data_IF_491333022805
#
_entry.id   IF_491333022805
#
_cell.length_a   1.000
_cell.length_b   1.000
_cell.length_c   1.000
_cell.angle_alpha   90.00
_cell.angle_beta   90.00
_cell.angle_gamma   90.00
#
_symmetry.space_group_name_H-M   'P 1'
#
loop_
_entity.id
_entity.type
_entity.pdbx_description
1 polymer ?
#
# COMPACT_ATOMS: atom_id res chain seq x y z
N UNK A 1 11.56 24.31 -25.34
CA UNK A 1 11.94 22.96 -25.19
C UNK A 1 11.26 22.45 -23.91
N UNK A 2 10.08 21.18 -24.07
CA UNK A 2 9.50 20.98 -22.98
C UNK A 2 10.01 20.06 -21.97
N UNK A 3 9.81 20.61 -21.06
CA UNK A 3 9.84 19.83 -19.64
C UNK A 3 9.46 18.87 -19.31
N UNK A 4 9.44 17.38 -19.40
CA UNK A 4 9.34 16.03 -18.80
C UNK A 4 8.99 16.14 -17.61
N UNK A 5 8.06 16.62 -16.98
CA UNK A 5 7.76 16.42 -15.41
C UNK A 5 7.30 14.29 -15.59
N UNK A 6 8.52 14.32 -14.96
CA UNK A 6 8.05 12.67 -14.71
C UNK A 6 7.64 12.32 -13.65
N UNK A 7 5.96 11.69 -13.65
CA UNK A 7 5.77 11.50 -12.11
C UNK A 7 6.12 10.72 -11.53
N UNK A 8 6.80 10.95 -10.21
CA UNK A 8 7.80 10.03 -9.58
C UNK A 8 6.33 8.53 -9.06
N UNK A 9 7.07 7.20 -9.64
CA UNK A 9 6.85 6.31 -9.48
C UNK A 9 6.66 6.11 -7.99
N UNK A 10 5.29 6.22 -7.12
CA UNK A 10 5.31 5.82 -6.20
C UNK A 10 3.97 4.72 -5.84
N UNK A 11 4.51 3.90 -4.96
CA UNK A 11 2.96 2.88 -4.75
C UNK A 11 2.80 3.30 -3.02
N UNK A 12 2.15 3.24 -2.75
CA UNK A 12 1.54 3.40 -1.38
C UNK A 12 0.65 2.05 -0.49
N UNK A 13 1.50 1.69 0.32
CA UNK A 13 1.14 0.19 1.55
C UNK A 13 0.12 0.37 1.97
N UNK A 14 -1.10 0.37 1.82
CA UNK A 14 -1.56 0.23 3.00
C UNK A 14 -2.02 -0.88 3.72
N UNK A 15 -1.75 -1.26 4.96
CA UNK A 15 -1.22 -2.53 5.91
C UNK A 15 -1.90 -1.82 7.28
N UNK A 16 -2.28 -2.86 8.16
CA UNK A 16 -2.20 -2.95 9.51
C UNK A 16 -1.23 -3.19 10.11
N UNK A 17 -0.44 -1.95 11.18
CA UNK A 17 1.17 -1.94 11.31
C UNK A 17 0.54 -2.48 12.88
N UNK A 18 1.14 -3.17 13.68
CA UNK A 18 1.39 -3.91 15.14
C UNK A 18 2.43 -2.80 15.35
N UNK A 19 1.82 -2.37 16.87
CA UNK A 19 2.92 -1.47 17.43
C UNK A 19 4.18 -2.04 18.37
N UNK A 20 3.71 -3.40 18.29
CA UNK A 20 4.96 -4.15 18.61
C UNK A 20 5.57 -4.22 17.89
N UNK A 21 6.07 -4.12 16.40
CA UNK A 21 6.93 -4.65 15.48
C UNK A 21 6.76 -5.92 15.19
N UNK A 22 5.86 -6.39 15.02
CA UNK A 22 5.85 -7.95 14.98
C UNK A 22 5.30 -8.04 13.48
N UNK A 23 4.79 -7.13 12.58
CA UNK A 23 4.26 -7.63 11.49
C UNK A 23 6.01 -6.16 10.40
N UNK A 24 6.98 -5.46 11.47
CA UNK A 24 7.74 -4.77 10.20
C UNK A 24 8.30 -5.31 9.70
N UNK A 25 8.97 -6.46 9.80
CA UNK A 25 9.71 -7.50 8.71
C UNK A 25 9.04 -7.59 7.31
N UNK A 26 7.64 -7.67 7.68
CA UNK A 26 6.75 -8.02 6.68
C UNK A 26 6.33 -6.99 5.85
N UNK A 27 6.06 -5.49 6.49
CA UNK A 27 6.18 -4.53 5.65
C UNK A 27 7.29 -3.94 4.89
N UNK A 28 8.75 -4.25 5.51
CA UNK A 28 9.99 -4.20 4.83
C UNK A 28 10.32 -5.28 3.27
N UNK A 29 9.35 -6.34 3.59
CA UNK A 29 9.86 -7.11 3.01
C UNK A 29 8.57 -6.79 1.52
N UNK A 30 7.31 -5.88 1.88
CA UNK A 30 6.48 -5.82 0.59
C UNK A 30 7.09 -4.18 -0.22
N UNK A 31 7.13 -3.20 0.85
CA UNK A 31 8.18 -2.06 0.20
C UNK A 31 9.08 -2.54 -0.53
N UNK A 32 10.30 -3.75 -0.03
CA UNK A 32 11.58 -3.91 -1.29
C UNK A 32 11.25 -4.80 -2.22
N UNK A 33 10.01 -5.20 -2.32
CA UNK A 33 9.16 -6.01 -3.46
C UNK A 33 9.21 -4.78 -4.37
N UNK A 34 8.61 -3.45 -4.20
CA UNK A 34 8.41 -2.39 -4.63
C UNK A 34 9.34 -1.86 -5.54
N UNK A 35 10.27 -1.61 -5.02
CA UNK A 35 11.64 -1.35 -5.05
C UNK A 35 12.42 -2.09 -6.18
N UNK A 36 12.16 -3.50 -6.24
CA UNK A 36 12.87 -4.43 -7.02
C UNK A 36 12.06 -4.68 -8.23
N UNK A 37 10.89 -3.72 -8.36
CA UNK A 37 10.17 -3.27 -9.68
C UNK A 37 10.07 -2.31 -10.13
N UNK A 38 11.30 -1.09 -9.55
CA UNK A 38 11.78 0.02 -9.91
C UNK A 38 10.78 1.41 -9.17
N UNK A 39 10.03 0.74 -8.46
CA UNK A 39 8.48 2.20 -8.03
C UNK A 39 9.53 2.38 -6.32
N UNK A 40 9.26 3.54 -5.65
CA UNK A 40 9.20 4.33 -4.28
C UNK A 40 8.27 3.34 -3.63
N UNK A 41 8.16 3.20 -2.57
CA UNK A 41 7.48 2.07 -1.92
C UNK A 41 7.12 3.52 -0.82
N UNK A 42 5.45 4.12 -0.19
CA UNK A 42 5.48 4.63 0.79
C UNK A 42 4.50 3.90 1.82
N UNK A 43 4.88 3.96 2.96
CA UNK A 43 4.33 3.58 4.18
C UNK A 43 3.76 4.11 5.17
N UNK A 44 2.88 4.79 5.71
CA UNK A 44 2.44 5.57 6.70
C UNK A 44 3.46 5.32 8.10
N UNK A 45 3.48 3.89 8.73
CA UNK A 45 4.24 3.47 9.66
C UNK A 45 5.70 3.97 9.65
N UNK A 46 6.24 3.87 8.81
CA UNK A 46 7.55 4.31 8.63
C UNK A 46 7.77 5.79 8.40
N UNK A 47 7.31 6.12 7.13
CA UNK A 47 6.93 7.60 6.56
C UNK A 47 6.71 8.25 7.05
N UNK A 48 5.36 8.53 8.21
CA UNK A 48 5.00 9.64 9.10
C UNK A 48 5.33 9.21 10.96
N UNK A 49 4.91 7.73 10.83
CA UNK A 49 5.17 8.10 12.25
C UNK A 49 6.51 7.01 12.68
N UNK A 50 7.58 6.97 11.95
CA UNK A 50 8.87 6.63 11.89
C UNK A 50 8.65 5.15 12.91
N UNK A 51 8.19 4.57 12.53
CA UNK A 51 7.88 3.11 13.15
C UNK A 51 7.34 3.04 14.94
N UNK A 52 6.46 4.01 15.18
CA UNK A 52 5.69 4.18 16.43
C UNK A 52 6.65 5.55 17.26
N UNK A 53 7.91 5.81 16.82
CA UNK A 53 8.32 7.05 17.40
C UNK A 53 7.88 8.19 17.38
N UNK A 54 7.12 8.43 16.25
CA UNK A 54 6.37 9.72 15.96
C UNK A 54 4.40 9.73 16.37
N UNK A 55 3.70 10.49 17.13
CA UNK A 55 2.44 10.68 17.41
C UNK A 55 1.95 11.81 16.37
N UNK A 56 1.31 11.51 15.93
CA UNK A 56 0.12 11.81 15.49
C UNK A 56 -1.42 12.33 16.02
N UNK A 57 -2.10 13.01 15.98
CA UNK A 57 -3.42 13.11 16.33
C UNK A 57 -3.94 12.23 15.03
N UNK A 58 -5.22 11.82 15.71
CA UNK A 58 -6.01 11.16 14.25
C UNK A 58 -6.47 12.05 13.09
N UNK A 59 -6.25 13.26 13.41
CA UNK A 59 -7.03 14.31 12.36
C UNK A 59 -5.76 14.11 11.25
N UNK A 60 -4.89 14.71 11.83
CA UNK A 60 -3.78 15.12 11.06
C UNK A 60 -2.75 13.64 10.73
N UNK A 61 -3.37 12.90 11.60
CA UNK A 61 -2.74 11.74 10.69
C UNK A 61 -3.22 10.79 9.72
N UNK A 62 -4.62 11.56 9.21
CA UNK A 62 -5.44 10.88 8.41
C UNK A 62 -5.27 12.06 7.21
N UNK A 63 -5.10 13.37 7.32
CA UNK A 63 -4.83 14.20 6.37
C UNK A 63 -3.22 13.80 5.86
N UNK A 64 -2.67 13.77 6.15
CA UNK A 64 -1.25 13.26 6.04
C UNK A 64 -1.15 12.17 5.05
N UNK A 65 -1.70 11.32 5.85
CA UNK A 65 -1.83 9.97 4.70
C UNK A 65 -2.22 10.16 3.94
N UNK A 66 -3.77 10.60 3.15
CA UNK A 66 -4.43 11.22 2.08
C UNK A 66 -3.15 11.83 1.48
N UNK A 67 -2.58 12.72 1.77
CA UNK A 67 -1.51 13.82 1.04
C UNK A 67 -0.30 12.76 0.67
N UNK A 68 0.08 11.39 1.49
CA UNK A 68 1.02 10.44 0.75
C UNK A 68 0.33 9.90 -0.35
N UNK A 69 -0.95 9.38 -0.29
CA UNK A 69 -1.67 8.63 -1.52
C UNK A 69 -1.62 9.46 -2.54
N UNK A 70 -2.10 11.05 -2.72
CA UNK A 70 -1.92 11.77 -3.36
C UNK A 70 -1.09 11.67 -3.91
N UNK A 71 0.17 11.11 -4.07
CA UNK A 71 1.56 11.47 -4.34
C UNK A 71 1.80 10.32 -5.13
N UNK A 72 1.39 9.41 -4.93
CA UNK A 72 1.46 8.09 -5.49
C UNK A 72 0.64 7.49 -7.07
N UNK A 73 0.79 6.59 -7.69
CA UNK A 73 0.19 6.29 -8.77
C UNK A 73 -0.53 4.94 -8.74
N UNK A 74 -0.61 4.76 -7.74
CA UNK A 74 -0.81 3.32 -7.01
C UNK A 74 -1.30 2.76 -5.79
N UNK A 75 -1.80 2.13 -5.49
CA UNK A 75 -2.03 1.65 -3.53
C UNK A 75 -2.39 -0.19 -4.13
N UNK A 76 -1.15 -0.62 -2.70
CA UNK A 76 -1.22 -1.77 -2.55
C UNK A 76 -1.68 -2.24 -1.14
N UNK A 77 -2.90 -3.17 -1.01
CA UNK A 77 -3.52 -3.03 0.11
C UNK A 77 -3.04 -4.40 0.59
N UNK A 78 -2.53 -4.58 1.80
CA UNK A 78 -2.39 -6.00 2.37
C UNK A 78 -3.32 -6.38 3.24
N UNK A 79 -4.09 -7.29 2.91
CA UNK A 79 -5.37 -7.25 3.92
C UNK A 79 -5.49 -8.59 4.74
N UNK A 80 -4.25 -9.18 4.74
CA UNK A 80 -4.32 -10.35 5.66
C UNK A 80 -4.64 -10.70 6.91
N UNK A 81 -4.61 -9.60 7.95
CA UNK A 81 -5.50 -9.18 8.86
C UNK A 81 -6.01 -7.61 8.34
N UNK A 82 -7.33 -7.56 8.79
CA UNK A 82 -8.34 -6.90 9.16
C UNK A 82 -7.96 -5.20 9.50
N UNK A 83 -8.47 -3.93 8.90
CA UNK A 83 -7.94 -2.87 9.68
C UNK A 83 -8.90 -1.83 9.18
N UNK A 84 -9.41 -1.26 9.57
CA UNK A 84 -10.36 0.30 9.56
C UNK A 84 -9.55 1.12 8.38
N UNK A 85 -8.74 1.59 8.99
CA UNK A 85 -7.63 2.31 8.59
C UNK A 85 -7.20 1.94 7.22
N UNK A 86 -7.01 0.31 6.76
CA UNK A 86 -6.78 -0.27 5.29
C UNK A 86 -8.12 0.40 4.63
N UNK A 87 -9.10 0.25 5.14
CA UNK A 87 -10.38 0.15 4.17
C UNK A 87 -10.55 2.03 3.66
N UNK A 88 -10.49 2.34 4.33
CA UNK A 88 -10.37 4.26 4.56
C UNK A 88 -9.15 4.40 3.44
N UNK A 89 -8.45 4.04 3.52
CA UNK A 89 -7.54 4.22 2.39
C UNK A 89 -7.77 3.87 1.39
N UNK A 90 -7.93 2.84 0.85
CA UNK A 90 -8.11 2.11 0.01
C UNK A 90 -9.32 2.65 -0.72
N UNK A 91 -10.41 3.22 0.37
CA UNK A 91 -11.51 3.71 -0.44
C UNK A 91 -11.18 4.97 -1.06
N UNK A 92 -10.75 5.76 -0.46
CA UNK A 92 -9.73 7.16 -0.41
C UNK A 92 -9.11 7.36 -2.06
N UNK A 93 -8.07 5.89 -2.25
CA UNK A 93 -7.37 5.89 -3.28
C UNK A 93 -8.16 5.12 -4.48
N UNK A 94 -9.69 4.69 -4.37
CA UNK A 94 -10.27 4.43 -5.40
C UNK A 94 -11.31 5.77 -5.86
N UNK A 95 -11.66 6.41 -5.26
CA UNK A 95 -12.11 7.25 -5.74
C UNK A 95 -11.12 8.88 -6.29
N UNK A 96 -9.76 8.76 -5.97
CA UNK A 96 -9.19 9.73 -7.11
C UNK A 96 -8.54 8.95 -7.91
N UNK A 97 -8.83 7.74 -8.31
CA UNK A 97 -8.81 6.80 -9.65
C UNK A 97 -7.51 5.99 -9.91
N UNK A 98 -7.13 5.63 -8.63
CA UNK A 98 -5.75 5.33 -8.34
C UNK A 98 -6.01 3.35 -9.03
N UNK A 99 -5.04 2.90 -9.44
CA UNK A 99 -5.44 1.41 -9.99
C UNK A 99 -4.97 0.77 -8.41
N UNK A 100 -5.62 -0.27 -7.70
CA UNK A 100 -5.61 -1.10 -6.32
C UNK A 100 -4.85 -2.89 -6.36
N UNK A 101 -4.47 -2.72 -5.73
CA UNK A 101 -3.71 -4.45 -5.72
C UNK A 101 -4.07 -4.80 -4.43
N UNK A 102 -4.45 -5.55 -4.37
CA UNK A 102 -4.76 -6.09 -2.75
C UNK A 102 -4.19 -7.72 -2.84
N UNK A 103 -3.23 -7.91 -2.08
CA UNK A 103 -2.48 -9.15 -1.39
C UNK A 103 -2.93 -9.08 0.31
N UNK A 104 -3.59 -10.52 -0.03
CA UNK A 104 -4.44 -11.48 0.98
C UNK A 104 -2.76 -13.30 0.96
N UNK A 105 -2.87 -12.91 2.72
CA UNK A 105 -1.90 -14.77 2.57
C UNK A 105 -2.81 -16.01 2.37
N UNK A 106 -2.20 -17.13 1.44
CA UNK A 106 -3.19 -17.72 1.55
C UNK A 106 -4.68 -18.30 2.12
N UNK A 107 -4.30 -18.40 3.63
CA UNK A 107 -5.47 -18.62 4.46
C UNK A 107 -6.36 -17.22 4.94
N UNK A 108 -5.59 -16.00 4.29
CA UNK A 108 -6.88 -15.01 4.70
C UNK A 108 -7.83 -14.65 4.36
N UNK A 109 -9.11 -14.05 4.79
CA UNK A 109 -10.24 -14.20 4.28
C UNK A 109 -10.35 -12.60 3.72
N UNK A 110 -10.93 -12.75 2.08
CA UNK A 110 -11.12 -11.36 1.79
C UNK A 110 -11.97 -10.62 1.77
N UNK A 111 -12.26 -9.94 1.90
CA UNK A 111 -13.71 -8.72 1.97
C UNK A 111 -13.79 -8.64 0.36
N UNK A 112 -15.36 -8.27 0.94
CA UNK A 112 -15.66 -8.56 -0.62
C UNK A 112 -15.86 -7.25 -0.75
N UNK A 113 -15.94 -6.04 -0.44
CA UNK A 113 -15.67 -4.81 -0.74
C UNK A 113 -14.36 -4.51 -1.31
N UNK A 114 -13.28 -4.80 -0.69
CA UNK A 114 -12.03 -4.44 -1.44
C UNK A 114 -11.82 -4.91 -2.80
N UNK A 115 -12.67 -6.43 -2.92
CA UNK A 115 -13.23 -7.52 -4.58
C UNK A 115 -13.25 -6.14 -5.26
N UNK A 116 -14.12 -5.50 -4.64
CA UNK A 116 -15.13 -4.58 -5.24
C UNK A 116 -14.60 -3.38 -6.40
N UNK A 117 -13.50 -3.10 -5.37
CA UNK A 117 -12.65 -1.55 -5.87
C UNK A 117 -10.97 -2.13 -6.12
N UNK A 118 -10.97 -3.09 -6.26
CA UNK A 118 -9.76 -3.99 -6.99
C UNK A 118 -9.16 -3.75 -7.80
N UNK A 119 -7.95 -3.64 -8.91
CA UNK A 119 -8.08 -3.66 -9.87
C UNK A 119 -7.34 -5.07 -10.24
N UNK A 120 -6.56 -5.81 -9.35
CA UNK A 120 -5.98 -7.26 -9.39
C UNK A 120 -6.25 -7.75 -7.62
N UNK A 121 -6.56 -8.94 -7.74
CA UNK A 121 -6.20 -9.57 -6.41
C UNK A 121 -5.24 -10.98 -6.47
N UNK A 122 -4.49 -11.17 -5.17
CA UNK A 122 -3.67 -12.18 -5.38
C UNK A 122 -3.69 -12.16 -4.20
N UNK A 123 -3.63 -13.75 -3.92
CA UNK A 123 -2.95 -14.53 -2.71
C UNK A 123 -1.40 -14.40 -2.87
N UNK A 124 -0.63 -14.42 -1.57
CA UNK A 124 0.77 -14.21 -2.20
C UNK A 124 1.13 -15.48 -1.33
N UNK A 125 2.82 -15.73 -1.29
CA UNK A 125 3.84 -16.08 -0.31
C UNK A 125 5.36 -15.24 -0.76
N UNK A 126 5.78 -14.81 0.30
CA UNK A 126 7.02 -14.00 0.31
C UNK A 126 8.30 -14.28 -1.00
N UNK A 127 7.93 -15.93 -1.82
CA UNK A 127 8.45 -16.52 -2.61
C UNK A 127 8.19 -15.50 -3.81
N UNK A 128 6.62 -15.44 -3.94
CA UNK A 128 5.82 -14.89 -5.41
C UNK A 128 5.55 -13.44 -5.31
N UNK A 129 5.80 -12.57 -3.82
CA UNK A 129 5.60 -11.58 -3.67
C UNK A 129 5.83 -10.34 -5.11
N UNK A 130 7.11 -10.43 -5.42
CA UNK A 130 7.65 -9.99 -6.38
C UNK A 130 7.23 -10.04 -7.51
N UNK A 131 6.99 -11.13 -8.19
CA UNK A 131 6.39 -11.62 -9.38
C UNK A 131 4.40 -11.11 -9.22
N UNK A 132 4.06 -11.49 -8.56
CA UNK A 132 2.36 -10.78 -8.26
C UNK A 132 2.13 -9.37 -8.32
N UNK A 133 3.55 -8.50 -7.62
CA UNK A 133 3.31 -6.92 -7.58
C UNK A 133 4.03 -6.60 -9.33
N UNK A 134 4.78 -7.24 -10.30
CA UNK A 134 5.40 -7.10 -11.50
C UNK A 134 4.24 -7.35 -12.16
N UNK A 135 3.46 -8.63 -12.06
CA UNK A 135 2.50 -8.80 -13.06
C UNK A 135 1.42 -7.56 -12.84
N UNK A 136 0.95 -7.19 -11.76
CA UNK A 136 -0.10 -6.07 -11.34
C UNK A 136 0.40 -5.00 -12.35
N UNK A 137 1.67 -4.47 -12.12
CA UNK A 137 2.09 -2.98 -12.47
C UNK A 137 2.53 -3.16 -14.40
N UNK A 138 2.61 -4.62 -15.33
CA UNK A 138 2.52 -4.61 -16.46
C UNK A 138 1.28 -4.22 -17.08
N UNK A 139 0.13 -3.93 -16.52
CA UNK A 139 -1.20 -3.64 -16.42
C UNK A 139 -1.41 -1.82 -15.96
N UNK A 140 -0.51 -1.59 -15.88
CA UNK A 140 -1.12 0.02 -15.34
C UNK A 140 -0.73 1.15 -16.34
#
# INVERSE_FOLDING_TARGET
LETLILTPKKLYLAIKYHPDHANRPLIEALCAAFERCGWQSVVVARDLEGWGEKAFNPRDLMRESFRLIDTCAGLVVEISEKGVGVGIEAGYAHARGLPILTLLQPQADLPETLKGISTRVARYTLADLQGNVSAWLDHF
#
